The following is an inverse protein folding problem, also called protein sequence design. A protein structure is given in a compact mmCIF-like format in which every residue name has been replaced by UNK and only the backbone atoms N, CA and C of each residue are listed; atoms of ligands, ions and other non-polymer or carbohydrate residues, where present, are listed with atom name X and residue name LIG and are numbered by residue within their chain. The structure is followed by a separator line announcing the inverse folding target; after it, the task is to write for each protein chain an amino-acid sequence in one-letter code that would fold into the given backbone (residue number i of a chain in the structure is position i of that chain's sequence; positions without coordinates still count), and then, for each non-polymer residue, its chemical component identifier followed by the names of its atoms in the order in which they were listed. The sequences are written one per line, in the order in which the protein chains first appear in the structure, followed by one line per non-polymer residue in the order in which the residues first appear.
data_IF_125026803204
#
_entry.id   IF_125026803204
#
_cell.length_a   1.000
_cell.length_b   1.000
_cell.length_c   1.000
_cell.angle_alpha   90.00
_cell.angle_beta   90.00
_cell.angle_gamma   90.00
#
_symmetry.space_group_name_H-M   'P 1'
#
loop_
_entity.id
_entity.type
_entity.pdbx_description
1 polymer ?
#
# COMPACT_ATOMS: atom_id res chain seq x y z
N UNK A 1 -30.00 -28.13 -47.75
CA UNK A 1 -30.19 -26.71 -46.75
C UNK A 1 -29.24 -27.04 -45.66
N UNK A 2 -27.81 -26.84 -45.76
CA UNK A 2 -26.52 -26.49 -45.34
C UNK A 2 -26.54 -25.41 -43.73
N UNK A 3 -26.82 -25.57 -42.59
CA UNK A 3 -27.31 -24.59 -41.57
C UNK A 3 -25.67 -25.09 -41.32
N UNK A 4 -24.86 -23.84 -41.18
CA UNK A 4 -23.82 -23.64 -40.58
C UNK A 4 -23.45 -22.74 -39.41
N UNK A 5 -23.71 -23.82 -38.26
CA UNK A 5 -23.23 -23.37 -37.06
C UNK A 5 -21.60 -22.56 -37.01
N UNK A 6 -21.54 -21.60 -36.61
CA UNK A 6 -20.21 -20.56 -36.55
C UNK A 6 -19.96 -20.89 -34.89
N UNK A 7 -19.02 -21.27 -34.17
CA UNK A 7 -18.91 -21.48 -32.99
C UNK A 7 -17.69 -19.94 -32.92
N UNK A 8 -18.56 -19.45 -32.44
CA UNK A 8 -17.51 -18.16 -31.75
C UNK A 8 -16.86 -18.81 -30.06
N UNK A 9 -15.66 -19.03 -30.68
CA UNK A 9 -14.77 -18.97 -29.66
C UNK A 9 -14.37 -17.80 -28.77
N UNK A 10 -14.61 -17.32 -27.90
CA UNK A 10 -14.64 -16.44 -26.81
C UNK A 10 -13.31 -17.07 -25.97
N UNK A 11 -12.21 -16.58 -26.67
CA UNK A 11 -10.43 -16.38 -25.87
C UNK A 11 -10.98 -15.71 -24.77
N UNK A 12 -10.78 -16.30 -23.88
CA UNK A 12 -11.02 -15.52 -22.04
C UNK A 12 -9.69 -15.36 -22.00
N UNK A 13 -8.93 -13.96 -22.55
CA UNK A 13 -7.43 -13.53 -21.87
C UNK A 13 -7.71 -13.47 -20.57
N UNK A 14 -6.51 -14.24 -19.83
CA UNK A 14 -6.47 -14.53 -18.39
C UNK A 14 -5.77 -12.57 -18.55
N UNK A 15 -7.02 -11.93 -17.67
CA UNK A 15 -6.47 -10.87 -17.00
C UNK A 15 -5.42 -10.84 -16.15
N UNK A 16 -4.22 -11.53 -16.00
CA UNK A 16 -2.97 -12.07 -14.70
C UNK A 16 -3.07 -10.11 -14.10
N UNK A 17 -3.74 -9.84 -13.19
CA UNK A 17 -3.59 -9.06 -12.20
C UNK A 17 -2.26 -8.73 -11.46
N UNK A 18 -1.41 -8.42 -12.74
CA UNK A 18 0.30 -8.36 -12.40
C UNK A 18 0.40 -6.66 -11.42
N UNK A 19 0.41 -6.89 -10.03
CA UNK A 19 0.52 -5.80 -9.69
C UNK A 19 1.66 -4.93 -10.09
N UNK A 20 1.54 -3.37 -10.45
CA UNK A 20 2.48 -2.55 -11.07
C UNK A 20 2.62 -2.07 -10.17
N UNK A 21 4.60 -2.21 -10.16
CA UNK A 21 4.63 -1.34 -9.34
C UNK A 21 5.28 0.03 -10.14
N UNK A 22 4.74 0.21 -11.77
CA UNK A 22 5.41 1.25 -12.47
C UNK A 22 4.81 2.79 -11.99
N UNK A 23 3.92 3.13 -11.10
CA UNK A 23 4.04 4.50 -10.22
C UNK A 23 4.83 4.61 -9.66
N UNK A 24 5.69 3.37 -8.75
CA UNK A 24 6.47 4.13 -7.53
C UNK A 24 8.22 3.97 -8.04
N UNK A 25 8.86 4.75 -7.59
CA UNK A 25 10.57 5.15 -8.26
C UNK A 25 11.04 4.30 -7.29
N UNK A 26 11.21 2.96 -7.23
CA UNK A 26 11.77 1.57 -6.50
C UNK A 26 13.77 1.98 -6.52
N UNK A 27 13.76 2.90 -7.68
CA UNK A 27 15.39 3.43 -6.91
C UNK A 27 15.54 3.91 -5.24
N UNK A 28 14.63 5.03 -4.95
CA UNK A 28 14.11 6.32 -3.87
C UNK A 28 13.58 5.40 -2.53
N UNK A 29 14.05 6.06 -1.52
CA UNK A 29 13.32 5.86 -0.25
C UNK A 29 12.45 6.71 0.56
N UNK A 30 11.53 7.19 0.64
CA UNK A 30 10.98 8.40 1.72
C UNK A 30 10.44 7.59 2.95
N UNK A 31 10.99 8.36 4.11
CA UNK A 31 10.67 8.14 5.28
C UNK A 31 9.84 9.73 5.69
N UNK A 32 8.21 9.46 6.47
CA UNK A 32 7.54 10.03 6.70
C UNK A 32 6.93 9.96 7.83
N UNK A 33 6.89 10.67 8.77
CA UNK A 33 6.11 10.69 10.16
C UNK A 33 4.75 11.37 10.75
N UNK A 34 4.04 11.16 11.08
CA UNK A 34 2.63 11.61 11.16
C UNK A 34 1.49 11.04 11.92
N UNK A 35 0.69 11.38 11.57
CA UNK A 35 -0.58 10.78 12.80
C UNK A 35 -1.44 10.12 11.64
N UNK A 36 -1.73 8.42 11.51
CA UNK A 36 -2.94 8.37 10.88
C UNK A 36 -4.06 8.74 10.61
N UNK A 37 -4.71 9.11 9.91
CA UNK A 37 -5.61 9.74 9.75
C UNK A 37 -7.26 8.66 9.14
N UNK A 38 -6.45 7.02 8.28
CA UNK A 38 -7.39 6.86 7.98
C UNK A 38 -6.83 5.27 7.90
N UNK A 39 -7.11 4.01 7.98
CA UNK A 39 -6.72 2.79 7.78
C UNK A 39 -7.77 1.67 6.65
N UNK A 40 -7.40 1.36 5.97
CA UNK A 40 -8.37 0.68 5.00
C UNK A 40 -7.78 -0.73 4.83
N UNK A 41 -8.21 -1.84 5.45
CA UNK A 41 -7.52 -3.32 5.50
C UNK A 41 -9.21 -4.10 4.42
N UNK A 42 -8.19 -3.45 3.09
CA UNK A 42 -9.04 -4.27 1.90
C UNK A 42 -8.50 -5.27 1.04
N UNK A 43 -8.66 -5.88 -0.22
CA UNK A 43 -8.51 -5.99 -1.09
C UNK A 43 -8.97 -5.57 -2.34
N UNK A 44 -7.91 -5.36 -3.53
CA UNK A 44 -6.72 -6.04 -3.46
C UNK A 44 -5.65 -5.74 -2.37
N UNK A 45 -5.44 -4.52 -2.48
CA UNK A 45 -4.35 -3.32 -1.57
C UNK A 45 -5.20 -2.79 -0.21
N UNK A 46 -4.25 -2.99 0.99
CA UNK A 46 -4.77 -2.31 2.19
C UNK A 46 -4.02 -0.64 2.00
N UNK A 47 -4.89 0.19 2.74
CA UNK A 47 -3.99 1.59 2.45
C UNK A 47 -4.27 2.31 3.94
N UNK A 48 -2.84 2.83 4.10
CA UNK A 48 -2.63 3.89 5.26
C UNK A 48 -2.47 5.36 5.04
N UNK A 49 -3.49 6.02 5.23
CA UNK A 49 -3.39 7.70 4.97
C UNK A 49 -3.02 8.09 6.15
N UNK A 50 -1.81 9.11 5.66
CA UNK A 50 -0.98 9.50 7.46
C UNK A 50 -1.04 11.17 7.17
N UNK A 51 -1.18 12.08 8.16
CA UNK A 51 -1.35 13.45 8.03
C UNK A 51 0.26 13.62 8.21
N UNK A 52 1.16 14.00 7.72
CA UNK A 52 2.51 14.62 7.81
C UNK A 52 2.36 16.18 8.17
N UNK A 53 3.14 16.53 9.19
CA UNK A 53 3.22 18.10 9.22
C UNK A 53 4.30 18.71 8.37
N UNK A 54 3.52 20.00 8.29
CA UNK A 54 4.56 20.68 7.16
C UNK A 54 4.84 22.14 7.34
N UNK A 55 5.82 22.76 6.60
CA UNK A 55 6.36 24.02 7.11
C UNK A 55 5.70 25.02 7.37
N UNK A 56 4.04 25.00 6.71
CA UNK A 56 3.50 25.81 6.52
C UNK A 56 2.54 25.94 7.61
N UNK A 57 2.83 24.97 8.66
CA UNK A 57 1.81 24.53 10.24
C UNK A 57 0.25 24.13 9.59
N UNK A 58 0.61 23.44 8.32
CA UNK A 58 -0.84 22.51 8.32
C UNK A 58 0.10 21.14 8.44
N UNK A 59 -1.30 19.96 7.36
CA UNK A 59 -0.41 18.84 7.50
C UNK A 59 -0.42 18.61 5.89
N UNK A 60 0.73 17.61 5.47
CA UNK A 60 0.30 16.83 3.85
C UNK A 60 -0.38 15.65 4.46
N UNK A 61 -1.15 15.26 3.60
CA UNK A 61 -1.73 14.02 3.31
C UNK A 61 -1.13 13.35 2.03
N UNK A 62 -0.03 12.20 2.83
CA UNK A 62 -0.13 10.65 2.61
C UNK A 62 -0.65 9.28 2.47
N UNK A 63 -1.06 9.08 0.78
CA UNK A 63 -1.77 7.77 0.90
C UNK A 63 -0.57 6.88 0.55
N UNK A 64 -0.63 5.82 1.80
CA UNK A 64 0.58 4.93 1.13
C UNK A 64 -0.07 3.57 1.18
N UNK A 65 0.00 2.46 -0.34
CA UNK A 65 -0.40 1.40 -0.42
C UNK A 65 0.57 0.45 0.35
N UNK A 66 -0.55 -0.26 0.86
CA UNK A 66 0.29 -1.59 1.27
C UNK A 66 -0.25 -2.70 0.40
N UNK A 67 0.55 -4.08 0.86
CA UNK A 67 -0.06 -5.19 -0.05
C UNK A 67 -1.80 -5.83 0.48
N UNK A 68 -1.92 -7.06 0.10
CA UNK A 68 -3.17 -7.44 0.59
C UNK A 68 -3.34 -7.49 1.64
N UNK A 69 -4.30 -8.17 2.81
CA UNK A 69 -4.53 -8.26 4.24
C UNK A 69 -4.33 -9.28 4.32
N UNK A 70 -4.16 -10.76 3.16
CA UNK A 70 -3.46 -11.93 3.67
C UNK A 70 -1.73 -11.55 3.50
N UNK A 71 -1.79 -11.53 2.71
CA UNK A 71 -0.41 -11.06 2.60
C UNK A 71 0.28 -10.65 4.08
N UNK A 72 -0.31 -9.24 4.32
CA UNK A 72 0.91 -8.36 5.49
C UNK A 72 0.04 -9.20 6.85
N UNK A 73 -0.66 -10.23 6.87
CA UNK A 73 -1.31 -10.48 8.17
C UNK A 73 -0.20 -11.84 8.77
N UNK A 74 0.47 -12.71 7.52
CA UNK A 74 1.62 -13.51 7.76
C UNK A 74 2.81 -12.53 8.24
N UNK A 75 2.56 -11.02 7.96
CA UNK A 75 3.65 -10.33 8.66
C UNK A 75 3.64 -9.61 9.97
N UNK A 76 2.30 -10.11 10.43
CA UNK A 76 1.81 -9.21 11.81
C UNK A 76 1.22 -8.74 12.08
N UNK A 77 0.89 -8.01 10.63
CA UNK A 77 -0.59 -7.19 10.71
C UNK A 77 -1.83 -7.54 10.94
N UNK A 78 -2.82 -6.89 11.03
CA UNK A 78 -4.62 -7.01 11.48
C UNK A 78 -5.11 -6.01 11.47
N UNK A 79 -6.57 -6.03 11.00
CA UNK A 79 -7.43 -4.72 10.96
C UNK A 79 -6.96 -3.94 11.92
N UNK A 80 -6.31 -4.27 13.15
CA UNK A 80 -6.51 -3.36 14.05
C UNK A 80 -4.82 -3.30 14.07
N UNK A 81 -3.98 -3.13 13.70
CA UNK A 81 -2.73 -2.79 13.96
C UNK A 81 -2.46 -1.49 14.24
N UNK A 82 -3.38 -0.72 12.84
CA UNK A 82 -3.43 1.33 13.20
C UNK A 82 -4.61 1.49 13.49
N UNK A 83 -4.96 2.33 13.70
CA UNK A 83 -6.36 3.10 14.16
C UNK A 83 -5.77 4.75 13.50
N UNK A 84 -6.97 5.19 13.39
CA UNK A 84 -6.97 6.89 13.19
C UNK A 84 -6.80 7.61 14.89
N UNK A 85 -5.60 8.38 14.65
CA UNK A 85 -4.54 9.60 16.08
C UNK A 85 -3.79 8.62 16.32
N UNK A 86 -3.13 7.48 15.68
CA UNK A 86 -1.93 6.87 16.37
C UNK A 86 -0.40 7.39 15.03
N UNK A 87 0.37 7.35 16.29
CA UNK A 87 1.55 8.12 15.96
C UNK A 87 2.42 6.81 14.72
N UNK A 88 2.76 7.31 13.38
CA UNK A 88 3.43 6.22 12.94
C UNK A 88 4.30 7.25 12.01
N UNK A 89 5.78 6.19 11.99
CA UNK A 89 6.87 6.28 11.00
C UNK A 89 6.62 5.35 10.00
N UNK A 90 6.58 5.66 8.90
CA UNK A 90 6.96 5.11 7.60
C UNK A 90 7.62 4.99 6.23
N UNK A 91 8.70 4.15 6.26
CA UNK A 91 9.26 4.75 4.69
C UNK A 91 8.33 4.13 3.82
N UNK A 92 8.33 4.43 2.59
CA UNK A 92 8.23 4.16 1.36
C UNK A 92 8.91 4.45 0.31
N UNK A 93 8.19 3.99 -1.17
CA UNK A 93 8.75 3.69 -2.52
C UNK A 93 7.88 5.08 -3.03
N UNK A 94 8.20 5.98 -3.29
CA UNK A 94 7.66 7.55 -3.63
C UNK A 94 7.39 7.20 -5.06
N UNK A 95 5.74 8.27 -5.21
CA UNK A 95 5.46 8.03 -6.69
C UNK A 95 5.89 8.86 -7.22
N UNK A 96 6.40 8.48 -8.59
CA UNK A 96 7.27 8.89 -9.46
C UNK A 96 6.39 10.62 -10.11
N UNK A 97 5.68 10.51 -9.76
CA UNK A 97 4.31 11.86 -10.38
C UNK A 97 5.07 13.12 -9.22
N UNK A 98 5.40 12.60 -8.13
CA UNK A 98 6.34 13.95 -6.87
C UNK A 98 4.85 14.37 -5.88
N UNK A 99 3.31 13.27 -6.04
CA UNK A 99 2.20 13.52 -5.50
C UNK A 99 2.66 12.95 -4.04
N UNK A 100 2.04 13.69 -2.61
CA UNK A 100 1.87 12.82 -1.31
C UNK A 100 1.67 11.21 -1.34
N UNK A 101 2.59 10.23 -1.56
CA UNK A 101 2.24 8.65 -1.84
C UNK A 101 3.46 8.17 -1.98
N UNK A 102 2.69 6.83 -1.77
CA UNK A 102 4.08 5.75 -1.87
C UNK A 102 3.84 4.00 -1.62
N UNK A 103 5.01 3.15 -1.93
CA UNK A 103 4.09 1.90 -2.08
C UNK A 103 5.37 1.81 -0.69
N UNK A 104 4.69 0.99 0.55
CA UNK A 104 5.20 0.52 1.78
C UNK A 104 5.92 -0.16 2.02
N UNK A 105 7.21 0.27 2.25
CA UNK A 105 8.62 -0.53 2.57
C UNK A 105 8.36 -0.96 4.22
N UNK A 106 7.91 -0.60 5.27
CA UNK A 106 8.07 -0.72 6.35
C UNK A 106 7.45 0.66 7.65
N UNK A 107 7.27 0.46 8.47
CA UNK A 107 6.68 1.29 9.49
C UNK A 107 7.28 0.73 11.14
N UNK A 108 7.13 1.89 11.93
CA UNK A 108 7.90 1.87 13.45
C UNK A 108 6.21 2.41 13.89
N UNK A 109 5.23 1.66 14.43
CA UNK A 109 4.37 1.81 15.28
C UNK A 109 4.43 2.51 16.60
N UNK A 110 3.75 3.31 17.15
CA UNK A 110 3.56 4.03 18.47
C UNK A 110 3.99 3.29 19.68
N UNK A 111 4.12 1.98 19.26
CA UNK A 111 4.41 1.09 20.67
C UNK A 111 5.93 0.64 20.14
N UNK A 112 6.73 0.95 19.11
CA UNK A 112 8.12 0.77 18.67
C UNK A 112 8.31 -0.43 18.17
N UNK A 113 7.01 -1.64 17.98
CA UNK A 113 7.14 -2.33 17.20
C UNK A 113 7.11 -2.12 15.59
N UNK A 114 8.38 -2.57 14.70
CA UNK A 114 8.83 -2.40 13.68
C UNK A 114 8.42 -4.08 12.67
N UNK A 115 6.93 -3.09 11.85
CA UNK A 115 6.65 -3.79 10.58
C UNK A 115 7.03 -3.96 8.95
N UNK A 116 7.31 -4.77 8.62
CA UNK A 116 7.94 -4.46 6.81
C UNK A 116 6.97 -5.35 5.83
N UNK A 117 7.04 -4.85 4.94
CA UNK A 117 6.68 -5.64 3.81
C UNK A 117 7.23 -7.10 3.35
N UNK A 118 8.68 -7.21 3.44
CA UNK A 118 9.52 -8.56 3.03
C UNK A 118 9.61 -9.10 4.23
N UNK A 119 8.48 -9.19 5.46
CA UNK A 119 8.42 -10.33 6.94
C UNK A 119 9.27 -10.82 7.28
N UNK A 120 10.23 -9.68 7.21
CA UNK A 120 11.65 -10.38 8.44
C UNK A 120 11.17 -9.38 9.65
N UNK A 121 11.31 -8.62 10.69
CA UNK A 121 11.32 -8.63 12.08
C UNK A 121 13.21 -7.87 11.71
N UNK A 122 13.47 -6.55 11.63
CA UNK A 122 14.53 -6.47 11.61
C UNK A 122 14.80 -6.44 13.24
N UNK A 123 15.60 -7.02 13.86
CA UNK A 123 15.94 -6.96 15.17
C UNK A 123 16.71 -5.62 15.28
#
# INVERSE_FOLDING_TARGET
MLTLCAFLIVAAGNASAHHSFAPFDLTKEKTITGTVSKFEWTNPHSWVWVDVPNEKGGVDSWAVEGMSPNYLARRGWTKTTVKPGDKITISVRPLKSGENGGMFVRATLADGRVLTQSGQPTD
#
